data_IF_211553443022
#
_entry.id   IF_211553443022
#
_cell.length_a   1.000
_cell.length_b   1.000
_cell.length_c   1.000
_cell.angle_alpha   90.00
_cell.angle_beta   90.00
_cell.angle_gamma   90.00
#
_symmetry.space_group_name_H-M   'P 1'
#
loop_
_entity.id
_entity.type
_entity.pdbx_description
1 polymer ?
#
# COMPACT_ATOMS: atom_id res chain seq x y z
N UNK A 1 0.52 18.53 -13.96
CA UNK A 1 -0.30 17.52 -13.23
C UNK A 1 -0.15 17.14 -12.36
N UNK A 2 -1.02 16.71 -11.03
CA UNK A 2 -0.17 15.94 -9.80
C UNK A 2 -0.22 14.90 -9.86
N UNK A 3 0.40 13.97 -10.45
CA UNK A 3 -0.14 12.63 -10.43
C UNK A 3 0.67 11.89 -9.16
N UNK A 4 1.42 12.33 -8.32
CA UNK A 4 1.68 12.00 -7.11
C UNK A 4 1.22 12.67 -5.64
N UNK A 5 -0.16 13.05 -6.32
CA UNK A 5 -1.15 13.57 -5.18
C UNK A 5 -1.79 12.25 -4.30
N UNK A 6 -1.72 12.03 -3.36
CA UNK A 6 -2.47 11.11 -2.71
C UNK A 6 -4.04 11.68 -2.87
N UNK A 7 -5.01 12.49 -3.04
CA UNK A 7 -5.87 12.75 -3.22
C UNK A 7 -6.66 11.81 -4.51
N UNK A 8 -5.51 11.21 -5.09
CA UNK A 8 -5.60 10.49 -6.63
C UNK A 8 -5.36 9.05 -6.11
N UNK A 9 -4.25 9.16 -5.93
CA UNK A 9 -3.79 7.88 -5.66
C UNK A 9 -3.36 7.31 -4.26
N UNK A 10 -3.51 6.66 -3.97
CA UNK A 10 -2.56 5.97 -2.26
C UNK A 10 -1.03 4.95 -2.43
N UNK A 11 -0.95 4.64 -3.65
CA UNK A 11 0.28 3.94 -4.28
C UNK A 11 1.68 5.06 -4.01
N UNK A 12 1.15 6.19 -3.78
CA UNK A 12 2.31 7.59 -4.07
C UNK A 12 1.94 8.31 -3.00
N UNK A 13 3.41 8.84 -2.36
CA UNK A 13 3.00 10.31 -1.57
C UNK A 13 3.34 11.08 -2.45
N UNK A 14 2.03 12.39 -1.91
CA UNK A 14 2.70 13.64 -2.59
C UNK A 14 4.34 14.45 -2.17
N UNK A 15 5.13 14.37 -3.23
CA UNK A 15 6.50 14.99 -3.07
C UNK A 15 7.10 16.77 -3.83
N UNK A 16 6.74 17.58 -2.30
CA UNK A 16 7.49 18.53 -3.70
C UNK A 16 8.78 18.60 -2.51
N UNK A 17 9.45 18.97 -3.47
CA UNK A 17 10.85 19.42 -3.49
C UNK A 17 11.09 20.60 -1.60
N UNK A 18 10.15 21.07 -1.42
CA UNK A 18 10.12 21.82 -0.24
C UNK A 18 9.58 21.29 0.73
N UNK A 19 8.50 20.01 0.75
CA UNK A 19 8.26 18.85 1.66
C UNK A 19 9.38 17.99 2.40
N UNK A 20 10.27 17.94 1.19
CA UNK A 20 11.40 17.18 1.58
C UNK A 20 12.63 17.30 2.39
N UNK A 21 12.31 18.98 1.83
CA UNK A 21 13.65 19.84 2.99
C UNK A 21 12.83 20.25 3.66
N UNK A 22 11.58 20.33 4.25
CA UNK A 22 11.01 20.63 5.77
C UNK A 22 10.94 19.27 6.41
N UNK A 23 10.59 18.00 5.84
CA UNK A 23 10.73 17.16 7.02
C UNK A 23 12.43 16.91 7.32
N UNK A 24 13.14 17.17 6.33
CA UNK A 24 14.56 16.73 6.35
C UNK A 24 14.91 18.07 7.24
N UNK A 25 14.61 18.76 7.70
CA UNK A 25 14.99 20.18 8.92
C UNK A 25 14.23 19.63 9.83
N UNK A 26 13.18 18.90 10.06
CA UNK A 26 12.01 18.41 11.01
C UNK A 26 12.93 17.78 12.05
N UNK A 27 12.77 17.82 13.40
CA UNK A 27 13.18 16.58 14.10
C UNK A 27 12.18 15.70 14.56
N UNK A 28 10.95 15.62 14.07
CA UNK A 28 9.91 14.73 13.94
C UNK A 28 9.86 13.33 13.32
N UNK A 29 10.24 13.43 11.70
CA UNK A 29 10.33 12.28 11.30
C UNK A 29 11.18 12.42 9.70
N UNK A 30 11.89 11.42 9.29
CA UNK A 30 12.51 11.32 8.45
C UNK A 30 11.68 11.11 6.68
N UNK A 31 12.22 11.68 5.51
CA UNK A 31 12.09 12.60 5.01
C UNK A 31 12.00 11.44 3.89
N UNK A 32 10.72 11.42 3.17
CA UNK A 32 10.03 10.28 1.91
C UNK A 32 10.04 11.09 0.69
N UNK A 33 9.96 10.35 -0.19
CA UNK A 33 9.90 10.69 -2.02
C UNK A 33 9.49 9.51 -2.65
N UNK A 34 8.59 10.00 -3.59
CA UNK A 34 7.94 9.47 -4.20
C UNK A 34 8.95 8.70 -5.45
N UNK A 35 8.61 7.57 -5.91
CA UNK A 35 9.55 6.71 -7.13
C UNK A 35 8.59 7.13 -7.98
N UNK A 36 9.36 7.18 -9.03
CA UNK A 36 9.36 7.15 -10.42
C UNK A 36 10.60 6.67 -11.02
N UNK A 37 9.74 5.76 -12.40
CA UNK A 37 10.84 4.66 -13.40
C UNK A 37 10.27 5.17 -14.82
N UNK A 38 11.20 4.67 -15.52
CA UNK A 38 10.99 3.89 -16.79
C UNK A 38 10.65 2.34 -16.55
N UNK A 39 9.48 1.96 -17.03
CA UNK A 39 9.34 0.48 -16.80
C UNK A 39 9.47 -0.39 -18.01
N UNK A 40 10.17 -1.46 -17.83
CA UNK A 40 10.27 -2.47 -18.80
C UNK A 40 9.58 -2.21 -20.28
N UNK A 41 9.37 -2.36 -21.14
CA UNK A 41 8.41 -2.27 -22.28
C UNK A 41 9.00 -3.65 -22.55
N UNK A 42 7.44 -4.44 -22.81
CA UNK A 42 7.87 -5.80 -23.54
C UNK A 42 6.69 -4.96 -24.66
N UNK A 43 7.45 -5.22 -26.11
CA UNK A 43 6.47 -4.85 -27.32
C UNK A 43 5.64 -5.57 -28.05
N UNK A 44 4.56 -4.83 -27.74
CA UNK A 44 3.90 -5.19 -28.56
C UNK A 44 3.37 -6.20 -29.34
N UNK A 45 4.68 -6.44 -30.07
CA UNK A 45 4.91 -7.23 -31.24
C UNK A 45 4.38 -8.78 -31.25
N UNK A 46 4.31 -9.51 -29.85
CA UNK A 46 3.82 -10.43 -29.92
C UNK A 46 1.82 -10.84 -29.26
N UNK A 47 1.60 -9.22 -29.11
CA UNK A 47 0.27 -9.17 -29.77
C UNK A 47 -0.33 -9.60 -30.85
N UNK A 48 0.23 -10.61 -31.65
CA UNK A 48 -1.08 -11.38 -32.84
C UNK A 48 -2.07 -11.77 -32.62
N UNK A 49 -2.86 -10.68 -33.19
CA UNK A 49 -4.56 -10.78 -33.41
C UNK A 49 -5.14 -12.24 -34.16
N UNK A 50 -3.90 -12.91 -34.16
CA UNK A 50 -4.08 -14.50 -34.68
C UNK A 50 -4.78 -15.20 -33.69
N UNK A 51 -6.30 -15.46 -33.31
CA UNK A 51 -6.74 -15.90 -32.02
C UNK A 51 -5.80 -17.61 -31.77
N UNK A 52 -4.75 -18.05 -31.41
CA UNK A 52 -4.29 -18.79 -30.64
C UNK A 52 -3.43 -18.58 -29.32
N UNK A 53 -3.91 -19.40 -28.52
CA UNK A 53 -2.89 -19.15 -27.08
C UNK A 53 -2.59 -18.10 -26.17
N UNK A 54 -3.65 -17.52 -25.62
CA UNK A 54 -3.63 -17.76 -24.48
C UNK A 54 -3.24 -18.80 -23.67
N UNK A 55 -1.65 -18.84 -24.00
CA UNK A 55 -1.03 -19.84 -22.46
C UNK A 55 -1.49 -19.21 -21.04
N UNK A 56 -2.40 -19.50 -20.86
CA UNK A 56 -3.14 -18.90 -19.23
C UNK A 56 -1.86 -19.55 -18.40
N UNK A 57 -0.95 -18.70 -17.95
CA UNK A 57 0.11 -18.75 -16.99
C UNK A 57 -0.84 -18.76 -15.87
N UNK A 58 -0.51 -19.59 -15.24
CA UNK A 58 -1.45 -20.17 -14.19
C UNK A 58 -1.64 -18.82 -13.12
N UNK A 59 -3.06 -18.86 -12.82
CA UNK A 59 -3.11 -17.70 -11.62
C UNK A 59 -2.33 -17.20 -10.75
N UNK A 60 -1.59 -16.30 -11.12
CA UNK A 60 -0.49 -15.61 -10.44
C UNK A 60 -1.47 -15.19 -9.45
N UNK A 61 -1.31 -15.38 -7.96
CA UNK A 61 -1.29 -14.85 -6.44
C UNK A 61 -1.89 -14.08 -7.08
N UNK A 62 -2.82 -12.54 -6.65
CA UNK A 62 -2.57 -11.13 -7.00
C UNK A 62 -2.20 -10.80 -5.77
N UNK A 63 -1.84 -11.22 -4.24
CA UNK A 63 -1.01 -10.80 -3.19
C UNK A 63 0.97 -10.80 -3.62
N UNK A 64 1.42 -11.33 -4.77
CA UNK A 64 2.34 -11.23 -4.69
C UNK A 64 3.06 -10.66 -6.11
N UNK A 65 4.19 -9.41 -5.54
CA UNK A 65 4.59 -9.04 -6.77
C UNK A 65 5.50 -7.98 -6.30
N UNK A 66 5.81 -7.36 -6.69
CA UNK A 66 7.01 -6.16 -6.43
C UNK A 66 6.10 -4.48 -7.00
N UNK A 67 5.43 -4.62 -6.17
CA UNK A 67 4.56 -3.26 -6.49
C UNK A 67 4.69 -2.12 -6.62
N UNK A 68 6.44 -1.59 -7.47
CA UNK A 68 7.06 -0.10 -7.26
C UNK A 68 7.56 0.24 -8.68
N UNK A 69 7.46 1.28 -8.32
CA UNK A 69 8.14 1.85 -9.81
C UNK A 69 9.66 1.20 -10.69
N UNK A 70 9.24 0.90 -12.13
CA UNK A 70 9.92 0.08 -12.83
C UNK A 70 10.04 -1.77 -12.52
N UNK A 71 8.64 -2.09 -11.87
CA UNK A 71 9.02 -2.94 -11.48
C UNK A 71 7.48 -4.00 -11.91
N UNK A 72 6.71 -3.04 -11.93
CA UNK A 72 5.00 -3.09 -12.26
C UNK A 72 4.80 -3.47 -13.50
N UNK A 73 4.36 -4.88 -13.61
CA UNK A 73 3.98 -5.71 -14.45
C UNK A 73 2.51 -5.38 -15.73
N UNK A 74 2.86 -4.70 -16.91
CA UNK A 74 1.51 -4.00 -17.68
C UNK A 74 2.41 -4.18 -18.95
N UNK A 75 1.57 -4.24 -19.77
CA UNK A 75 1.26 -4.00 -21.07
C UNK A 75 0.48 -2.54 -21.59
N UNK A 76 1.25 -2.02 -22.80
CA UNK A 76 1.05 -0.62 -23.38
C UNK A 76 2.12 0.02 -23.94
N UNK A 77 1.74 1.19 -23.95
CA UNK A 77 2.79 2.64 -24.79
C UNK A 77 3.37 3.46 -23.58
N UNK A 78 2.99 3.39 -22.54
CA UNK A 78 3.20 4.05 -20.73
C UNK A 78 4.52 3.78 -20.56
N UNK A 79 5.25 4.51 -20.97
CA UNK A 79 6.62 3.88 -20.29
C UNK A 79 6.77 4.84 -18.72
N UNK A 80 6.51 5.85 -18.30
CA UNK A 80 6.65 5.84 -16.69
C UNK A 80 5.95 5.80 -15.78
N UNK A 81 6.81 5.08 -14.72
CA UNK A 81 5.48 5.18 -13.32
C UNK A 81 6.00 5.37 -12.81
N UNK A 82 4.83 5.30 -11.98
CA UNK A 82 4.58 6.03 -10.28
C UNK A 82 4.20 5.40 -9.79
N UNK A 83 5.15 4.68 -8.19
CA UNK A 83 4.42 3.87 -7.33
C UNK A 83 5.97 3.68 -6.66
N UNK A 84 4.87 3.96 -4.73
CA UNK A 84 6.02 3.36 -4.04
C UNK A 84 6.78 4.96 -3.80
N UNK A 85 7.79 4.52 -2.43
CA UNK A 85 8.55 5.79 -1.48
C UNK A 85 9.78 5.24 -1.74
N UNK A 86 10.88 6.14 -1.96
CA UNK A 86 12.40 6.23 -0.82
C UNK A 86 12.08 6.68 0.19
N UNK A 87 12.96 6.18 0.70
CA UNK A 87 12.85 6.91 2.46
C UNK A 87 14.52 7.57 2.40
N UNK A 88 14.74 8.32 3.51
CA UNK A 88 16.04 8.61 3.29
C UNK A 88 16.48 9.47 5.25
N UNK A 89 17.81 8.99 5.31
CA UNK A 89 17.61 9.56 6.78
C UNK A 89 19.02 10.80 6.12
N UNK A 90 18.46 11.93 6.83
CA UNK A 90 19.32 13.00 6.29
C UNK A 90 19.42 13.12 4.80
N UNK A 91 20.27 13.50 4.50
CA UNK A 91 20.82 13.42 2.72
C UNK A 91 20.95 12.02 2.32
N UNK A 92 20.84 10.72 2.72
CA UNK A 92 21.04 9.63 2.28
C UNK A 92 19.56 8.92 2.26
N UNK A 93 19.59 8.17 1.44
CA UNK A 93 18.65 6.71 1.07
C UNK A 93 19.03 5.67 1.38
N UNK A 94 18.13 5.07 2.80
CA UNK A 94 17.73 4.15 3.49
C UNK A 94 17.58 2.82 2.71
N UNK A 95 16.21 3.19 2.11
CA UNK A 95 15.63 2.36 1.64
C UNK A 95 14.58 2.69 0.43
N UNK A 96 13.58 1.40 -0.33
CA UNK A 96 12.47 2.06 -0.44
C UNK A 96 10.92 0.98 0.21
N UNK A 97 9.95 1.71 -0.10
CA UNK A 97 8.75 1.09 0.12
C UNK A 97 8.24 1.32 -1.04
N UNK A 98 7.56 -0.12 -0.94
CA UNK A 98 6.84 -0.35 -2.49
C UNK A 98 5.17 -0.03 -2.31
N UNK A 99 3.82 0.57 -3.03
CA UNK A 99 2.94 0.80 -3.24
C UNK A 99 1.99 0.53 -2.22
N UNK A 100 1.66 -0.93 -1.61
CA UNK A 100 1.41 -1.52 -0.37
C UNK A 100 1.47 -0.98 0.76
N UNK A 101 2.79 -0.66 0.95
CA UNK A 101 3.89 -0.19 2.08
C UNK A 101 3.98 1.64 2.35
N UNK A 102 3.72 1.83 0.90
CA UNK A 102 3.39 3.30 0.59
C UNK A 102 1.60 3.54 1.47
N UNK A 103 0.84 2.62 0.72
CA UNK A 103 -0.82 2.32 1.85
C UNK A 103 -0.34 2.73 3.08
N UNK A 104 -0.11 1.70 3.74
CA UNK A 104 0.38 2.01 5.43
C UNK A 104 0.77 3.14 5.19
N UNK A 105 1.64 3.59 5.46
CA UNK A 105 2.47 4.89 5.86
C UNK A 105 1.40 6.12 5.91
N UNK A 106 0.61 6.01 3.88
CA UNK A 106 -0.14 7.08 4.22
C UNK A 106 -1.77 6.69 5.11
N UNK A 107 -2.35 5.95 5.36
CA UNK A 107 -3.18 5.63 6.47
C UNK A 107 -2.40 6.00 7.94
N UNK A 108 -1.60 5.18 7.87
CA UNK A 108 -0.95 5.78 9.81
C UNK A 108 -0.95 7.59 9.62
N UNK A 109 -0.31 7.96 8.85
CA UNK A 109 -0.14 9.92 8.77
C UNK A 109 -1.45 10.23 8.53
N UNK A 110 -2.96 9.94 8.57
CA UNK A 110 -3.91 10.40 8.23
C UNK A 110 -4.04 10.95 6.71
N UNK A 111 -3.48 10.99 5.67
CA UNK A 111 -3.34 11.23 4.45
C UNK A 111 -4.05 10.66 2.99
N UNK A 112 -4.17 9.50 3.81
CA UNK A 112 -4.99 8.02 3.23
C UNK A 112 -6.19 8.85 2.62
N UNK A 113 -6.97 8.30 1.66
CA UNK A 113 -8.61 8.48 0.79
C UNK A 113 -8.81 7.25 0.62
N UNK A 114 -8.46 6.98 -0.32
CA UNK A 114 -8.82 5.00 -0.56
C UNK A 114 -8.05 4.12 -1.38
N UNK A 115 -7.71 3.40 -1.51
CA UNK A 115 -7.53 1.99 -2.32
C UNK A 115 -8.20 1.38 -2.67
N UNK A 116 -8.17 0.11 -3.73
CA UNK A 116 -8.49 -0.70 -3.39
C UNK A 116 -7.62 -1.95 -2.85
N UNK A 117 -8.05 -3.21 -2.16
CA UNK A 117 -7.26 -3.32 -1.26
C UNK A 117 -8.03 -5.54 -1.47
N UNK A 118 -7.13 -6.19 -1.61
CA UNK A 118 -7.46 -7.30 -2.51
C UNK A 118 -6.86 -8.32 -0.85
N UNK A 119 -7.82 -9.10 -0.47
CA UNK A 119 -7.26 -10.49 0.64
C UNK A 119 -8.04 -11.53 -0.03
N UNK A 120 -7.67 -12.80 0.72
CA UNK A 120 -7.78 -14.01 0.63
C UNK A 120 -9.30 -14.35 0.89
N UNK A 121 -10.68 -14.69 0.15
CA UNK A 121 -11.89 -14.89 1.01
C UNK A 121 -11.53 -15.36 2.33
N UNK A 122 -12.32 -15.35 3.34
CA UNK A 122 -12.03 -15.90 4.50
C UNK A 122 -12.57 -17.42 4.75
N UNK A 123 -13.85 -17.80 4.08
CA UNK A 123 -14.57 -19.19 3.73
C UNK A 123 -14.24 -19.59 2.53
N UNK A 124 -13.35 -19.46 1.17
CA UNK A 124 -13.21 -20.45 0.54
C UNK A 124 -11.72 -20.10 -0.07
N UNK A 125 -11.22 -21.22 0.17
CA UNK A 125 -9.46 -21.29 0.27
C UNK A 125 -9.21 -21.46 -1.95
N UNK A 126 -8.57 -20.36 -2.04
CA UNK A 126 -7.97 -19.86 -3.19
C UNK A 126 -8.73 -19.25 -4.00
N UNK A 127 -9.22 -18.59 -3.28
CA UNK A 127 -10.32 -17.49 -3.71
C UNK A 127 -10.15 -15.81 -2.77
N UNK A 128 -10.42 -14.94 -3.98
CA UNK A 128 -10.67 -13.64 -3.22
C UNK A 128 -11.24 -12.97 -3.55
N UNK A 129 -11.50 -11.48 -2.19
CA UNK A 129 -12.03 -10.35 -1.98
C UNK A 129 -11.97 -9.17 -2.21
N UNK A 130 -11.82 -8.48 -3.22
CA UNK A 130 -11.72 -6.84 -3.62
C UNK A 130 -12.57 -5.96 -3.02
N UNK A 131 -11.71 -5.07 -1.99
CA UNK A 131 -12.61 -4.16 -1.26
C UNK A 131 -12.38 -2.66 -1.89
N UNK A 132 -12.72 -1.77 -1.56
CA UNK A 132 -12.26 -0.43 -2.18
C UNK A 132 -12.60 0.32 -0.40
N UNK A 133 -11.35 -0.06 0.33
CA UNK A 133 -10.95 0.69 1.66
C UNK A 133 -10.97 2.45 1.63
N UNK A 134 -11.31 2.89 2.52
CA UNK A 134 -12.03 4.46 2.33
C UNK A 134 -11.90 4.93 4.33
N UNK A 135 -10.79 6.30 4.30
CA UNK A 135 -10.44 6.72 5.51
C UNK A 135 -11.81 6.93 6.09
N UNK A 136 -12.35 6.07 7.52
CA UNK A 136 -13.35 6.45 7.92
C UNK A 136 -13.08 7.77 9.27
N UNK A 137 -11.94 7.64 9.86
CA UNK A 137 -11.47 8.68 10.54
C UNK A 137 -10.05 8.57 10.61
N UNK A 138 -9.47 10.04 10.69
CA UNK A 138 -8.23 10.46 11.16
C UNK A 138 -7.43 9.52 12.36
N UNK A 139 -6.61 8.90 11.97
CA UNK A 139 -5.59 7.59 13.11
C UNK A 139 -5.50 8.48 14.15
N UNK A 140 -5.40 8.02 15.36
CA UNK A 140 -5.07 8.30 16.71
C UNK A 140 -3.89 7.72 17.12
N UNK A 141 -3.20 8.18 17.69
CA UNK A 141 -1.88 7.10 19.06
C UNK A 141 -2.20 7.56 19.96
N UNK A 142 -1.45 6.72 20.67
CA UNK A 142 -1.09 7.51 22.43
C UNK A 142 0.30 6.33 22.78
N UNK A 143 1.13 7.40 23.42
CA UNK A 143 2.51 7.09 23.97
C UNK A 143 2.66 6.34 24.78
N UNK A 144 2.92 5.45 25.86
CA UNK A 144 3.06 5.62 27.12
C UNK A 144 4.27 4.73 27.42
N UNK A 145 4.84 5.19 28.39
CA UNK A 145 6.33 4.38 28.45
C UNK A 145 6.12 3.95 29.25
N UNK A 146 6.24 2.28 29.06
CA UNK A 146 6.60 1.32 30.49
C UNK A 146 8.03 0.53 30.00
N UNK A 147 8.27 0.33 31.46
CA UNK A 147 9.43 -0.13 31.67
C UNK A 147 10.62 0.80 30.69
N UNK A 148 10.91 2.01 30.89
CA UNK A 148 11.75 2.83 29.73
C UNK A 148 11.54 2.17 28.47
N UNK A 149 10.26 1.52 27.86
CA UNK A 149 10.05 1.37 26.58
C UNK A 149 8.78 1.71 26.24
N UNK A 150 9.05 3.03 25.21
CA UNK A 150 7.74 3.45 24.47
C UNK A 150 6.90 2.46 24.06
N UNK A 151 5.71 2.00 24.17
CA UNK A 151 4.71 1.64 23.99
C UNK A 151 3.80 2.41 22.76
N UNK A 152 3.57 2.13 21.80
CA UNK A 152 2.52 3.36 20.69
C UNK A 152 1.63 2.44 20.45
N UNK A 153 0.13 2.77 20.81
CA UNK A 153 -1.41 2.13 20.78
C UNK A 153 -1.55 3.20 19.65
N UNK A 154 -1.73 2.67 18.38
CA UNK A 154 -2.55 3.19 17.14
C UNK A 154 -3.62 2.71 17.02
N UNK A 155 -4.59 3.55 16.65
CA UNK A 155 -5.88 3.25 16.45
C UNK A 155 -6.14 4.36 15.03
N UNK A 156 -6.95 2.71 13.88
CA UNK A 156 -7.02 3.54 12.96
C UNK A 156 -8.78 2.61 12.67
N UNK A 157 -9.32 3.63 12.29
CA UNK A 157 -10.78 3.47 11.62
C UNK A 157 -10.67 3.53 10.08
N UNK A 158 -11.50 2.43 9.50
CA UNK A 158 -11.44 2.47 8.04
C UNK A 158 -13.15 1.86 7.76
N UNK A 159 -13.12 1.99 6.67
CA UNK A 159 -14.72 1.82 5.87
C UNK A 159 -14.17 1.19 4.40
N UNK A 160 -15.29 0.26 4.21
CA UNK A 160 -14.78 -0.23 3.08
C UNK A 160 -16.51 -0.64 2.29
N UNK A 161 -16.08 -0.69 1.39
CA UNK A 161 -17.26 -1.00 0.22
C UNK A 161 -16.98 -2.67 -0.46
N UNK A 162 -17.74 -3.37 -0.42
CA UNK A 162 -16.91 -4.54 -1.62
C UNK A 162 -17.35 -4.34 -3.04
N UNK A 163 -16.40 -4.56 -3.65
CA UNK A 163 -15.89 -4.44 -5.41
C UNK A 163 -16.75 -6.20 -5.85
N UNK A 164 -15.67 -6.68 -5.39
CA UNK A 164 -16.07 -7.92 -6.39
C UNK A 164 -15.42 -9.27 -5.18
N UNK A 165 -16.12 -10.51 -5.21
CA UNK A 165 -16.15 -11.68 -4.59
C UNK A 165 -15.88 -12.87 -5.67
N UNK A 166 -14.86 -13.35 -5.33
CA UNK A 166 -14.40 -14.53 -6.51
C UNK A 166 -15.18 -15.83 -6.46
N UNK A 167 -15.49 -16.44 -4.95
CA UNK A 167 -16.66 -17.50 -4.78
C UNK A 167 -17.86 -16.93 -5.01
N UNK A 168 -18.15 -15.71 -5.29
CA UNK A 168 -19.74 -15.48 -5.39
C UNK A 168 -20.40 -15.57 -3.93
N UNK A 169 -20.00 -15.49 -2.84
CA UNK A 169 -20.41 -15.71 -1.96
C UNK A 169 -20.84 -14.46 -1.13
N UNK A 170 -22.44 -14.63 -0.49
CA UNK A 170 -23.06 -13.43 0.08
C UNK A 170 -22.53 -12.34 1.60
N UNK A 171 -21.97 -12.01 1.44
CA UNK A 171 -21.20 -11.56 2.74
C UNK A 171 -21.86 -10.19 3.22
N UNK A 172 -23.38 -9.72 2.21
CA UNK A 172 -24.40 -9.23 3.13
C UNK A 172 -25.37 -9.52 3.88
N UNK A 173 -25.07 -11.04 4.34
CA UNK A 173 -25.37 -11.46 5.24
C UNK A 173 -24.95 -11.38 7.03
N UNK A 174 -26.01 -11.20 7.88
CA UNK A 174 -25.63 -10.52 8.94
C UNK A 174 -24.29 -11.65 9.51
N UNK A 175 -24.38 -13.04 9.39
CA UNK A 175 -23.79 -13.66 10.14
C UNK A 175 -22.63 -13.76 9.73
N UNK A 176 -22.60 -13.59 8.41
CA UNK A 176 -21.31 -13.35 7.44
C UNK A 176 -19.97 -12.04 7.39
N UNK A 177 -20.95 -11.26 7.65
CA UNK A 177 -20.19 -9.22 7.64
C UNK A 177 -18.99 -9.66 8.32
N UNK A 178 -19.47 -10.07 9.58
CA UNK A 178 -18.42 -9.62 10.48
C UNK A 178 -17.07 -10.92 10.71
N UNK A 179 -17.01 -11.94 10.00
CA UNK A 179 -16.50 -12.96 9.23
C UNK A 179 -15.16 -11.95 8.08
N UNK A 180 -15.90 -11.15 7.52
CA UNK A 180 -15.55 -10.85 6.36
C UNK A 180 -14.13 -9.50 7.05
N UNK A 181 -14.97 -8.73 8.12
CA UNK A 181 -14.65 -7.51 9.17
C UNK A 181 -13.36 -7.79 9.57
N UNK A 182 -13.18 -9.43 10.45
CA UNK A 182 -12.19 -9.71 10.97
C UNK A 182 -11.12 -10.12 10.07
N UNK A 183 -11.79 -11.04 9.01
CA UNK A 183 -10.27 -11.33 8.29
C UNK A 183 -9.68 -9.99 7.83
N UNK A 184 -10.30 -9.05 7.07
CA UNK A 184 -9.63 -7.72 6.50
C UNK A 184 -9.05 -6.64 8.00
N UNK A 185 -9.59 -7.02 9.20
CA UNK A 185 -8.76 -6.16 10.68
C UNK A 185 -7.48 -6.91 10.49
N UNK A 186 -7.73 -8.42 10.75
CA UNK A 186 -6.31 -9.14 10.90
C UNK A 186 -5.29 -9.08 9.71
N UNK A 187 -5.83 -9.07 8.53
CA UNK A 187 -4.88 -8.82 7.24
C UNK A 187 -4.53 -7.38 7.36
N UNK A 188 -4.75 -6.91 7.44
CA UNK A 188 -4.30 -4.90 7.69
C UNK A 188 -3.43 -4.88 8.57
N UNK A 189 -3.71 -5.36 9.95
CA UNK A 189 -2.80 -5.33 10.89
C UNK A 189 -1.65 -6.19 10.74
N UNK A 190 -1.61 -7.35 10.23
CA UNK A 190 -0.41 -8.28 9.85
C UNK A 190 0.30 -7.53 8.88
N UNK A 191 -0.12 -6.49 7.90
CA UNK A 191 0.35 -5.57 7.26
C UNK A 191 1.13 -4.81 7.55
N UNK A 192 0.24 -3.83 8.06
CA UNK A 192 0.86 -2.67 8.64
C UNK A 192 2.10 -2.81 9.92
N UNK A 193 1.70 -4.01 10.54
CA UNK A 193 3.12 -4.25 11.18
C UNK A 193 4.45 -4.71 10.75
N UNK A 194 4.20 -5.74 9.49
CA UNK A 194 5.61 -5.91 8.69
C UNK A 194 6.08 -4.05 8.44
N UNK A 195 5.10 -3.19 7.49
CA UNK A 195 5.68 -2.26 6.94
C UNK A 195 6.50 -1.40 8.18
N UNK A 196 5.96 -1.14 9.77
CA UNK A 196 6.29 -0.91 10.85
C UNK A 196 7.63 -1.31 11.61
N UNK A 197 7.47 -2.56 11.54
CA UNK A 197 8.90 -3.54 11.33
C UNK A 197 9.96 -3.19 10.36
N UNK A 198 9.50 -3.22 8.92
CA UNK A 198 10.83 -2.92 8.08
C UNK A 198 10.86 -1.06 8.71
N UNK A 199 10.37 -0.14 8.87
CA UNK A 199 11.02 1.37 8.58
C UNK A 199 11.51 1.39 10.00
N UNK A 200 11.16 1.10 11.34
CA UNK A 200 11.64 1.19 12.33
C UNK A 200 13.13 0.17 12.57
N UNK A 201 13.99 -0.97 12.21
CA UNK A 201 14.19 -2.01 11.88
C UNK A 201 15.19 -1.70 10.99
N UNK A 202 14.72 -2.35 9.96
CA UNK A 202 15.79 -2.48 8.70
C UNK A 202 16.26 -0.96 8.17
N UNK A 203 15.62 0.14 8.26
CA UNK A 203 15.67 1.14 7.75
C UNK A 203 15.75 2.14 8.98
N UNK A 204 15.40 1.83 9.93
CA UNK A 204 16.37 2.63 11.16
C UNK A 204 15.86 4.02 11.66
N UNK A 205 14.52 4.20 10.86
CA UNK A 205 13.74 5.62 10.41
C UNK A 205 12.32 5.39 11.45
N UNK A 206 12.05 6.51 11.63
CA UNK A 206 10.56 6.95 12.09
C UNK A 206 10.15 8.12 10.81
N UNK A 207 9.42 7.45 9.87
CA UNK A 207 8.38 7.78 9.13
C UNK A 207 7.15 8.44 9.41
N UNK A 208 6.78 7.74 10.43
CA UNK A 208 5.69 7.99 10.90
C UNK A 208 5.42 9.04 11.65
N UNK A 209 6.56 9.59 12.44
CA UNK A 209 6.50 10.46 13.41
C UNK A 209 5.87 10.34 14.86
N UNK A 210 6.24 9.06 15.33
CA UNK A 210 5.61 8.78 16.33
C UNK A 210 6.39 9.50 17.89
#
# INVERSE_FOLDING_TARGET
LNLTSYRYTSYTAGSQLLDFFLQQSSSGSQAVVTLAATGKYESSDEFSLNGSTYKEKGRDNPLEGDFKAGNIPRVGDIKSEIMGVAVFDGGKMVGELDGEETSNYLIINGKFKNFYFTLPDPLFDEEYVVLNINSGRSPGFRVNMVDEKAIIDLNIRLEGDIISIQSGENYEDLDKLPILERAVEEFMKKDMLKFLYKTSREFNCDICGF
#
